data_IF_406081273801
#
_entry.id   IF_406081273801
#
_cell.length_a   1.000
_cell.length_b   1.000
_cell.length_c   1.000
_cell.angle_alpha   90.00
_cell.angle_beta   90.00
_cell.angle_gamma   90.00
#
_symmetry.space_group_name_H-M   'P 1'
#
loop_
_entity.id
_entity.type
_entity.pdbx_description
1 polymer ?
#
# COMPACT_ATOMS: atom_id res chain seq x y z
N UNK A 1 0.02 -24.75 3.88
CA UNK A 1 -1.14 -24.34 4.77
C UNK A 1 -1.93 -23.35 4.03
N UNK A 2 -3.01 -22.81 4.07
CA UNK A 2 -3.45 -22.05 2.86
C UNK A 2 -3.11 -20.74 3.91
N UNK A 3 -2.91 -19.61 2.93
CA UNK A 3 -2.80 -17.73 4.22
C UNK A 3 -3.89 -17.98 4.64
N UNK A 4 -3.27 -17.23 5.97
CA UNK A 4 -4.24 -16.88 7.08
C UNK A 4 -4.31 -15.76 6.99
N UNK A 5 -5.72 -14.97 7.53
CA UNK A 5 -6.02 -13.02 7.54
C UNK A 5 -5.88 -13.34 9.32
N UNK A 6 -4.80 -13.06 9.62
CA UNK A 6 -4.16 -13.21 10.58
C UNK A 6 -3.33 -11.66 11.14
N UNK A 7 -3.93 -10.73 10.12
CA UNK A 7 -3.13 -9.15 10.03
C UNK A 7 -3.97 -8.05 8.96
N UNK A 8 -3.75 -7.04 9.19
CA UNK A 8 -3.62 -6.07 7.82
C UNK A 8 -3.23 -4.69 8.17
N UNK A 9 -1.78 -4.84 7.00
CA UNK A 9 -1.55 -3.81 7.58
C UNK A 9 -1.30 -2.54 6.70
N UNK A 10 -2.66 -2.36 6.17
CA UNK A 10 -2.75 -0.57 5.63
C UNK A 10 -4.25 -0.06 6.15
N UNK A 11 -4.26 0.68 6.82
CA UNK A 11 -5.35 0.99 8.10
C UNK A 11 -5.09 2.65 8.07
N UNK A 12 -5.85 3.40 8.00
CA UNK A 12 -5.95 5.17 8.02
C UNK A 12 -7.18 4.87 9.12
N UNK A 13 -6.41 6.07 10.47
CA UNK A 13 -6.76 7.00 11.02
C UNK A 13 -7.89 7.67 10.87
N UNK A 14 -8.64 8.02 12.14
CA UNK A 14 -9.02 9.77 11.96
C UNK A 14 -8.15 10.77 11.35
N UNK A 15 -6.78 10.61 12.17
CA UNK A 15 -5.71 11.81 11.66
C UNK A 15 -5.76 11.90 9.74
N UNK A 16 -6.11 10.82 9.05
CA UNK A 16 -5.91 11.05 7.48
C UNK A 16 -6.98 11.94 7.12
N UNK A 17 -6.50 13.04 6.18
CA UNK A 17 -7.23 14.35 5.75
C UNK A 17 -8.50 13.25 4.37
N UNK A 18 -8.02 12.37 3.79
CA UNK A 18 -9.35 11.67 2.49
C UNK A 18 -10.22 11.48 3.24
N UNK A 19 -10.73 10.74 4.42
CA UNK A 19 -11.33 10.57 5.28
C UNK A 19 -12.24 11.53 5.98
N UNK A 20 -11.91 12.92 5.43
CA UNK A 20 -12.61 13.37 6.58
C UNK A 20 -12.40 13.85 8.35
N UNK A 21 -11.78 12.68 8.46
CA UNK A 21 -11.15 12.29 10.07
C UNK A 21 -12.29 12.26 10.66
N UNK A 22 -12.65 11.09 10.50
CA UNK A 22 -13.97 10.77 11.46
C UNK A 22 -13.62 10.16 12.32
N UNK A 23 -14.10 10.58 13.91
CA UNK A 23 -13.84 10.29 15.43
C UNK A 23 -13.63 8.79 15.56
N UNK A 24 -14.66 8.21 14.83
CA UNK A 24 -14.87 7.28 15.03
C UNK A 24 -13.73 5.98 14.44
N UNK A 25 -12.81 6.52 13.87
CA UNK A 25 -11.76 5.49 13.11
C UNK A 25 -10.51 5.79 14.06
N UNK A 26 -10.79 5.54 15.51
CA UNK A 26 -9.66 5.68 16.55
C UNK A 26 -8.91 4.29 16.77
N UNK A 27 -7.84 4.45 17.21
CA UNK A 27 -7.12 3.04 17.56
C UNK A 27 -7.77 1.97 18.58
N UNK A 28 -8.75 2.36 18.90
CA UNK A 28 -9.85 1.45 19.55
C UNK A 28 -10.83 0.66 19.39
N UNK A 29 -11.26 1.62 18.31
CA UNK A 29 -12.03 1.14 17.07
C UNK A 29 -11.24 -0.09 15.92
N UNK A 30 -10.09 0.18 15.87
CA UNK A 30 -9.40 -0.62 14.92
C UNK A 30 -9.21 -1.68 15.22
N UNK A 31 -8.61 -1.67 16.34
CA UNK A 31 -8.39 -2.89 17.31
C UNK A 31 -9.32 -3.97 17.79
N UNK A 32 -10.79 -3.06 18.26
CA UNK A 32 -11.86 -4.17 17.79
C UNK A 32 -12.18 -4.43 16.70
N UNK A 33 -11.57 -4.24 15.82
CA UNK A 33 -11.64 -4.74 14.45
C UNK A 33 -11.00 -5.99 14.39
N UNK A 34 -10.19 -5.83 14.91
CA UNK A 34 -9.11 -6.60 14.67
C UNK A 34 -9.17 -8.23 15.46
N UNK A 35 -9.50 -7.37 16.90
CA UNK A 35 -9.97 -8.72 17.49
C UNK A 35 -11.09 -9.65 16.97
N UNK A 36 -12.21 -9.10 16.38
CA UNK A 36 -13.42 -9.23 15.63
C UNK A 36 -13.17 -10.73 14.86
N UNK A 37 -11.79 -10.12 13.56
CA UNK A 37 -11.30 -10.73 12.56
C UNK A 37 -10.44 -12.02 12.91
N UNK A 38 -10.18 -11.81 14.81
CA UNK A 38 -9.39 -13.05 14.94
C UNK A 38 -7.49 -12.23 14.18
N UNK A 39 -7.87 -11.16 14.13
CA UNK A 39 -6.07 -10.47 13.58
C UNK A 39 -5.20 -10.61 14.69
N UNK A 40 -4.04 -10.71 14.23
CA UNK A 40 -2.67 -11.08 15.95
C UNK A 40 -1.75 -9.30 15.11
N UNK A 41 -2.10 -8.78 13.91
CA UNK A 41 -1.27 -7.58 14.13
C UNK A 41 -1.86 -6.93 12.93
N UNK A 42 -1.97 -5.53 13.81
CA UNK A 42 -2.92 -4.55 12.68
C UNK A 42 -1.69 -3.12 12.54
N UNK A 43 -1.60 -3.03 11.33
CA UNK A 43 -0.78 -1.50 11.53
C UNK A 43 -1.70 0.16 10.73
N UNK A 44 -1.22 0.88 11.32
CA UNK A 44 -2.23 2.28 10.84
C UNK A 44 -0.84 2.89 10.58
N UNK A 45 -1.15 3.03 9.27
CA UNK A 45 -0.16 3.72 8.25
C UNK A 45 -0.89 4.87 7.49
N UNK A 46 -1.23 6.28 8.28
CA UNK A 46 -1.84 7.30 7.79
C UNK A 46 -0.96 7.68 6.72
N UNK A 47 -1.79 8.51 6.13
CA UNK A 47 -1.02 9.07 4.50
C UNK A 47 0.20 10.34 5.38
N UNK A 48 1.46 10.56 4.18
CA UNK A 48 2.95 10.90 5.62
C UNK A 48 3.61 11.63 4.58
N UNK A 49 3.79 12.29 4.92
CA UNK A 49 5.52 12.84 3.95
C UNK A 49 6.61 13.34 5.54
N UNK A 50 7.73 13.07 5.72
CA UNK A 50 8.86 13.93 5.92
C UNK A 50 9.09 15.05 5.89
N UNK A 51 8.46 16.22 5.90
CA UNK A 51 8.70 17.46 5.02
C UNK A 51 9.91 18.26 5.88
N UNK A 52 10.59 17.53 6.97
CA UNK A 52 11.87 18.19 7.65
C UNK A 52 12.73 17.86 6.95
N UNK A 53 13.05 16.34 6.50
CA UNK A 53 14.08 15.79 5.91
C UNK A 53 13.94 15.51 4.50
N UNK A 54 12.55 15.60 4.01
CA UNK A 54 12.39 15.22 2.64
C UNK A 54 11.87 16.30 2.43
N UNK A 55 12.01 17.62 1.70
CA UNK A 55 11.32 18.55 0.98
C UNK A 55 10.21 18.13 0.52
N UNK A 56 9.03 18.64 0.35
CA UNK A 56 7.88 18.64 -0.12
C UNK A 56 7.60 19.17 -1.80
N UNK A 57 7.47 18.43 -2.72
CA UNK A 57 7.15 19.75 -3.90
C UNK A 57 5.69 20.64 -2.82
N UNK A 58 5.95 22.43 -3.57
CA UNK A 58 5.44 23.03 -2.49
C UNK A 58 3.40 22.52 -3.07
N UNK A 59 3.05 21.95 -4.25
CA UNK A 59 1.39 20.97 -4.90
C UNK A 59 1.32 19.87 -3.74
N UNK A 60 2.55 19.24 -2.56
CA UNK A 60 2.15 18.27 -2.10
C UNK A 60 1.62 18.40 -1.01
N UNK A 61 0.04 17.79 -0.99
CA UNK A 61 -1.04 18.24 -0.20
C UNK A 61 -0.67 17.43 1.23
N UNK A 62 -0.21 16.41 1.56
CA UNK A 62 0.39 15.58 2.28
C UNK A 62 1.66 16.18 3.20
N UNK A 63 1.91 17.51 2.76
CA UNK A 63 3.39 17.89 3.29
C UNK A 63 3.34 18.83 4.76
N UNK A 64 1.97 18.54 5.38
CA UNK A 64 1.49 18.62 6.69
C UNK A 64 1.46 17.34 7.88
N UNK A 65 1.22 16.15 7.02
CA UNK A 65 1.10 15.12 7.81
C UNK A 65 2.34 14.32 8.39
N UNK A 66 3.18 14.89 9.06
CA UNK A 66 4.76 14.60 9.14
C UNK A 66 4.87 13.43 10.58
N UNK A 67 5.88 13.33 11.13
CA UNK A 67 6.39 12.12 12.31
C UNK A 67 5.06 12.77 13.86
N UNK A 68 5.75 13.79 13.91
CA UNK A 68 5.06 14.68 14.87
C UNK A 68 3.34 14.48 14.94
N UNK A 69 2.51 14.75 13.46
CA UNK A 69 1.34 14.31 12.92
C UNK A 69 0.90 12.77 13.24
N UNK A 70 1.27 12.17 12.65
CA UNK A 70 1.03 10.71 13.19
C UNK A 70 0.74 10.03 14.11
N UNK A 71 1.90 10.54 15.13
CA UNK A 71 2.41 10.29 16.42
C UNK A 71 1.50 10.12 17.78
N UNK A 72 -0.22 11.28 16.88
CA UNK A 72 -1.24 12.01 17.82
C UNK A 72 -1.83 10.35 17.81
N UNK A 73 -2.06 9.31 17.28
CA UNK A 73 -2.66 8.80 17.37
C UNK A 73 -2.14 7.42 19.06
N UNK A 74 -1.02 7.91 18.88
CA UNK A 74 -0.55 6.98 20.79
C UNK A 74 -1.11 7.46 21.54
N UNK A 75 -1.04 7.03 22.85
CA UNK A 75 -0.53 5.57 23.48
C UNK A 75 -1.18 4.62 22.19
N UNK A 76 -1.21 3.58 21.77
CA UNK A 76 -2.18 2.30 21.43
C UNK A 76 -2.63 1.60 22.54
N UNK A 77 -3.88 1.39 22.52
CA UNK A 77 -4.13 0.45 24.17
C UNK A 77 -3.40 -0.59 23.46
N UNK A 78 -3.09 -1.40 24.51
CA UNK A 78 -2.75 -2.71 25.11
C UNK A 78 -3.58 -3.82 25.07
N UNK A 79 -3.36 -5.00 23.80
CA UNK A 79 -4.14 -5.84 24.01
C UNK A 79 -2.81 -7.06 23.85
N UNK A 80 -3.05 -8.66 24.31
CA UNK A 80 -2.75 -9.61 24.80
C UNK A 80 -2.91 -10.56 22.96
N UNK A 81 -3.74 -10.50 22.27
CA UNK A 81 -4.30 -11.42 21.04
C UNK A 81 -3.66 -10.58 19.86
N UNK A 82 -4.03 -9.49 19.85
CA UNK A 82 -4.10 -8.36 19.04
C UNK A 82 -2.69 -7.07 18.83
N UNK A 83 -2.39 -6.65 18.36
CA UNK A 83 -1.00 -5.74 18.04
C UNK A 83 -1.13 -4.84 17.34
N UNK A 84 -1.29 -3.12 17.97
CA UNK A 84 -1.51 -2.18 16.78
C UNK A 84 -0.39 -1.89 16.49
N UNK A 85 0.58 -1.62 14.99
CA UNK A 85 1.57 -1.12 15.10
C UNK A 85 1.62 0.15 13.91
N UNK A 86 2.86 1.38 14.39
CA UNK A 86 2.65 2.40 14.05
C UNK A 86 3.41 2.21 12.66
N UNK A 87 2.66 2.49 11.10
CA UNK A 87 3.31 2.77 10.40
C UNK A 87 3.17 3.63 9.36
N UNK A 88 3.38 4.27 8.19
CA UNK A 88 2.82 5.30 7.27
C UNK A 88 2.89 4.76 5.84
N UNK A 89 1.39 5.34 5.10
CA UNK A 89 1.20 5.35 3.85
C UNK A 89 2.11 6.76 3.29
N UNK A 90 3.29 6.64 2.48
CA UNK A 90 4.21 7.51 1.43
C UNK A 90 4.20 7.50 0.41
N UNK A 91 3.54 8.33 -0.31
CA UNK A 91 3.65 8.84 -1.95
C UNK A 91 4.93 8.72 -2.50
N UNK A 92 4.94 8.67 -3.98
CA UNK A 92 6.50 8.71 -4.58
C UNK A 92 6.28 10.05 -5.19
N UNK A 93 6.59 11.12 -5.18
CA UNK A 93 6.44 11.78 -6.34
C UNK A 93 6.58 11.88 -8.01
N UNK A 94 6.69 13.25 -8.69
CA UNK A 94 6.92 12.96 -10.01
C UNK A 94 8.39 13.37 -10.22
N UNK A 95 9.09 13.40 -9.30
CA UNK A 95 10.66 13.26 -9.35
C UNK A 95 11.05 12.07 -8.81
N UNK A 96 10.22 11.42 -8.57
CA UNK A 96 10.34 9.61 -7.77
C UNK A 96 11.26 10.05 -6.68
N UNK A 97 10.95 10.85 -5.87
CA UNK A 97 10.98 11.28 -4.54
C UNK A 97 9.86 10.67 -3.65
N UNK A 98 10.49 9.65 -2.63
CA UNK A 98 9.68 9.00 -1.36
C UNK A 98 9.40 9.85 -0.28
N UNK A 99 8.74 10.50 0.14
CA UNK A 99 8.09 10.98 1.12
C UNK A 99 8.73 10.40 2.51
N UNK A 100 9.51 9.28 2.60
CA UNK A 100 10.21 8.83 4.05
C UNK A 100 12.04 9.43 3.97
N UNK A 101 12.33 9.78 5.57
CA UNK A 101 13.75 9.63 5.59
C UNK A 101 14.19 8.30 6.29
N UNK A 102 15.56 8.08 6.24
CA UNK A 102 16.39 7.58 6.86
C UNK A 102 15.98 7.58 8.38
N UNK A 103 15.98 8.60 9.00
CA UNK A 103 15.90 9.36 10.22
C UNK A 103 14.64 8.36 10.91
N UNK A 104 13.52 8.12 10.23
CA UNK A 104 12.57 7.33 10.55
C UNK A 104 12.27 5.64 10.53
N UNK A 105 13.25 5.52 9.52
CA UNK A 105 12.89 3.80 9.20
C UNK A 105 12.60 2.70 10.86
N UNK A 106 13.46 3.12 12.16
CA UNK A 106 13.58 2.81 13.05
C UNK A 106 12.22 3.05 14.27
N UNK A 107 11.63 4.04 13.23
CA UNK A 107 10.47 4.85 14.05
C UNK A 107 9.30 3.94 13.72
N UNK A 108 9.14 3.65 12.65
CA UNK A 108 8.14 3.00 11.66
C UNK A 108 8.23 1.75 11.36
N UNK A 109 7.20 0.68 11.91
CA UNK A 109 7.20 -0.53 11.71
C UNK A 109 6.56 -1.27 10.31
N UNK A 110 6.32 -0.23 9.70
CA UNK A 110 5.85 -0.55 8.41
C UNK A 110 5.71 0.48 7.43
N UNK A 111 6.23 0.46 6.32
CA UNK A 111 6.40 1.87 5.35
C UNK A 111 5.68 1.78 4.09
N UNK A 112 5.13 1.73 4.31
CA UNK A 112 4.05 1.32 2.75
C UNK A 112 4.61 2.72 1.27
N UNK A 113 4.58 2.18 0.30
CA UNK A 113 4.81 3.43 -0.64
C UNK A 113 3.31 3.30 -1.80
N UNK A 114 2.91 4.48 -1.90
CA UNK A 114 1.54 4.38 -3.24
C UNK A 114 2.52 4.85 -4.42
N UNK A 115 3.08 3.98 -5.12
CA UNK A 115 3.49 4.21 -6.59
C UNK A 115 2.61 4.53 -8.10
N UNK A 116 1.13 3.82 -7.35
CA UNK A 116 0.10 3.77 -8.20
C UNK A 116 -0.93 4.95 -7.41
N UNK A 117 -0.19 5.81 -7.03
CA UNK A 117 -1.27 7.30 -6.85
C UNK A 117 -0.46 7.98 -8.08
N UNK A 118 -1.65 8.01 -9.31
CA UNK A 118 -1.33 8.67 -10.61
C UNK A 118 -2.09 9.76 -10.57
N UNK A 119 -2.54 10.03 -9.69
CA UNK A 119 -3.65 11.20 -9.80
C UNK A 119 -3.74 12.32 -9.01
N UNK A 120 -2.40 12.81 -8.42
CA UNK A 120 -1.88 14.10 -7.29
C UNK A 120 -1.53 14.82 -8.94
N UNK A 121 -2.26 15.50 -9.55
CA UNK A 121 -1.09 16.07 -11.02
C UNK A 121 -0.87 17.50 -10.64
N UNK A 122 0.90 17.24 -11.20
CA UNK A 122 1.77 18.42 -10.67
C UNK A 122 2.20 18.13 -9.45
N UNK A 123 1.86 16.52 -8.86
CA UNK A 123 3.10 16.34 -7.97
C UNK A 123 2.91 15.01 -7.86
N UNK A 124 2.42 14.23 -7.94
CA UNK A 124 2.50 12.59 -8.29
C UNK A 124 3.16 12.01 -9.66
N UNK A 125 2.32 13.37 -10.67
CA UNK A 125 2.36 12.78 -12.23
C UNK A 125 2.45 14.39 -12.82
N UNK A 126 3.06 14.28 -13.98
CA UNK A 126 2.93 15.60 -15.20
C UNK A 126 1.30 15.43 -15.49
N UNK A 127 0.76 16.75 -15.77
CA UNK A 127 -0.47 16.74 -16.72
C UNK A 127 -0.43 16.64 -18.20
N UNK A 128 0.54 15.89 -18.38
CA UNK A 128 0.70 15.29 -19.46
C UNK A 128 0.77 14.13 -20.17
N UNK A 129 1.13 13.17 -19.35
CA UNK A 129 1.12 11.95 -18.77
C UNK A 129 -0.96 11.33 -19.32
N UNK A 130 -0.90 11.33 -20.67
CA UNK A 130 -2.38 11.32 -20.46
C UNK A 130 -2.70 10.03 -21.28
N UNK A 131 -1.57 9.17 -21.90
CA UNK A 131 -2.37 7.61 -22.50
C UNK A 131 -2.00 6.50 -21.87
N UNK A 132 -2.45 5.26 -21.85
CA UNK A 132 -2.79 4.29 -21.25
C UNK A 132 -0.92 4.25 -21.58
N UNK A 133 -0.36 4.21 -22.76
CA UNK A 133 1.03 3.72 -22.83
C UNK A 133 1.80 4.72 -21.64
N UNK A 134 1.57 6.12 -21.83
CA UNK A 134 2.44 7.05 -20.80
C UNK A 134 2.19 6.56 -19.72
N UNK A 135 1.05 6.01 -19.14
CA UNK A 135 0.39 6.02 -17.49
C UNK A 135 1.42 4.27 -17.58
N UNK A 136 1.41 3.44 -18.35
CA UNK A 136 1.53 1.86 -17.80
C UNK A 136 3.74 2.27 -17.79
N UNK A 137 4.19 3.39 -18.51
CA UNK A 137 5.57 3.27 -18.86
C UNK A 137 6.12 4.38 -17.34
N UNK A 138 5.11 5.05 -17.11
CA UNK A 138 5.66 5.99 -15.81
C UNK A 138 5.62 4.78 -14.78
N UNK A 139 4.35 4.19 -14.79
CA UNK A 139 4.51 2.81 -13.47
C UNK A 139 5.15 2.35 -13.21
N UNK A 140 5.63 1.63 -14.36
CA UNK A 140 6.84 0.74 -14.65
C UNK A 140 7.81 1.37 -13.98
N UNK A 141 7.89 2.45 -14.48
CA UNK A 141 9.69 3.34 -14.21
C UNK A 141 9.74 4.05 -12.45
N UNK A 142 8.30 4.13 -11.81
CA UNK A 142 8.08 4.16 -10.48
C UNK A 142 8.41 3.40 -9.85
N UNK A 143 8.24 2.21 -9.95
CA UNK A 143 7.94 0.89 -9.01
C UNK A 143 9.62 0.70 -9.76
N UNK A 144 10.28 0.33 -10.61
CA UNK A 144 11.85 0.21 -10.64
C UNK A 144 12.72 1.15 -9.68
N UNK A 145 12.19 2.42 -9.89
CA UNK A 145 13.28 3.83 -9.12
C UNK A 145 12.82 3.31 -7.76
N UNK A 146 11.76 3.20 -7.00
CA UNK A 146 11.73 2.51 -5.78
C UNK A 146 12.43 1.47 -5.47
N UNK A 147 12.76 0.19 -6.28
CA UNK A 147 13.81 -0.41 -5.96
C UNK A 147 15.60 -0.23 -6.05
N UNK A 148 15.73 0.99 -6.69
CA UNK A 148 16.89 2.00 -6.67
C UNK A 148 17.09 2.47 -5.51
N UNK A 149 16.63 2.74 -4.64
CA UNK A 149 16.78 3.46 -3.20
C UNK A 149 17.15 2.85 -2.35
N UNK A 150 17.88 3.51 -1.33
CA UNK A 150 18.26 2.62 0.09
C UNK A 150 16.97 2.62 0.78
N UNK A 151 16.15 1.40 0.94
CA UNK A 151 15.12 2.10 1.84
C UNK A 151 15.19 0.31 2.69
N UNK A 152 14.77 0.28 3.79
CA UNK A 152 15.09 -1.45 4.75
C UNK A 152 13.66 -1.82 3.94
N UNK A 153 13.65 -2.92 3.12
CA UNK A 153 12.81 -3.52 2.21
C UNK A 153 12.29 -4.36 3.17
N UNK A 154 12.50 -4.97 3.79
CA UNK A 154 12.05 -6.02 4.84
C UNK A 154 10.48 -5.65 5.29
N UNK A 155 10.70 -4.01 5.80
CA UNK A 155 9.42 -3.34 6.45
C UNK A 155 9.14 -2.37 5.14
N UNK A 156 9.53 -2.47 4.11
CA UNK A 156 8.75 -1.67 3.36
C UNK A 156 7.50 -2.77 2.11
N UNK A 157 6.47 -2.04 1.86
CA UNK A 157 5.51 -2.91 1.04
C UNK A 157 5.21 -1.79 0.10
N UNK A 158 4.78 -2.65 -0.90
CA UNK A 158 3.91 -1.62 -2.23
C UNK A 158 2.61 -1.47 -2.07
N UNK A 159 2.04 -0.21 -1.94
CA UNK A 159 0.81 -0.26 -1.32
C UNK A 159 -0.63 -0.21 -3.20
N UNK A 160 -1.49 -1.00 -2.89
CA UNK A 160 -2.55 -1.10 -3.47
C UNK A 160 -2.08 -1.08 -5.28
N UNK A 161 -1.45 -2.44 -5.62
CA UNK A 161 -0.41 -2.19 -6.88
C UNK A 161 -1.46 -2.45 -8.10
N UNK A 162 -2.77 -2.92 -8.20
CA UNK A 162 -3.56 -2.49 -8.95
C UNK A 162 -4.91 -1.31 -8.82
N UNK A 163 -4.68 -0.52 -7.98
CA UNK A 163 -4.95 0.62 -7.98
C UNK A 163 -5.84 1.54 -9.06
N UNK A 164 -7.57 1.81 -8.88
CA UNK A 164 -7.86 2.66 -9.84
C UNK A 164 -7.70 3.78 -9.91
N UNK A 165 -7.00 4.79 -8.98
CA UNK A 165 -6.28 5.61 -9.18
C UNK A 165 -5.49 6.10 -10.27
N UNK A 166 -4.58 5.07 -10.97
CA UNK A 166 -3.81 4.87 -12.25
C UNK A 166 -4.26 5.78 -13.13
N UNK A 167 -6.05 5.32 -13.40
CA UNK A 167 -6.76 6.04 -14.34
C UNK A 167 -7.11 7.02 -14.50
N UNK A 168 -6.77 8.20 -13.35
CA UNK A 168 -7.60 9.59 -13.55
C UNK A 168 -6.88 10.43 -14.24
N UNK A 169 -7.75 10.98 -15.59
CA UNK A 169 -7.83 11.47 -16.35
C UNK A 169 -6.58 11.00 -17.41
N UNK A 170 -6.73 9.96 -17.50
CA UNK A 170 -6.20 8.71 -18.72
C UNK A 170 -6.81 8.86 -19.75
N UNK A 171 -6.52 8.64 -20.56
CA UNK A 171 -7.46 8.12 -22.19
C UNK A 171 -8.49 6.71 -21.98
N UNK A 172 -7.67 5.91 -21.09
CA UNK A 172 -8.43 4.41 -21.01
C UNK A 172 -8.55 4.19 -19.12
N UNK A 173 -9.16 2.84 -18.78
CA UNK A 173 -8.93 2.55 -17.47
C UNK A 173 -7.66 1.90 -16.80
N UNK A 174 -8.24 2.27 -15.62
CA UNK A 174 -6.58 1.29 -14.76
C UNK A 174 -6.58 0.01 -15.42
N UNK A 175 -7.68 -0.94 -15.77
CA UNK A 175 -7.59 -2.31 -17.15
C UNK A 175 -6.71 -1.95 -17.82
N UNK A 176 -6.95 -1.42 -18.30
CA UNK A 176 -6.36 -0.63 -20.00
C UNK A 176 -4.13 -0.47 -19.54
N UNK A 177 -4.36 -0.14 -18.96
CA UNK A 177 -3.21 0.20 -17.79
C UNK A 177 -1.89 -0.86 -17.86
N UNK A 178 -2.82 -1.78 -17.09
CA UNK A 178 -2.47 -2.93 -16.25
C UNK A 178 -1.99 -4.11 -17.55
N UNK A 179 -3.29 -4.14 -18.73
CA UNK A 179 -3.00 -4.89 -19.98
C UNK A 179 -1.70 -4.29 -20.50
N UNK A 180 -1.30 -3.38 -20.92
CA UNK A 180 -0.42 -2.55 -21.79
C UNK A 180 0.97 -3.26 -21.16
N UNK A 181 1.02 -3.04 -19.91
CA UNK A 181 2.17 -3.92 -19.49
C UNK A 181 2.31 -5.03 -19.46
N UNK A 182 3.35 -5.36 -20.07
CA UNK A 182 4.07 -6.53 -20.71
C UNK A 182 4.16 -8.05 -19.37
N UNK A 183 4.21 -9.48 -19.54
CA UNK A 183 4.43 -10.08 -18.48
C UNK A 183 6.21 -10.10 -18.00
N UNK A 184 6.92 -9.69 -19.07
CA UNK A 184 8.41 -9.57 -19.21
C UNK A 184 8.44 -8.00 -18.03
N UNK A 185 7.83 -7.23 -18.42
CA UNK A 185 8.19 -6.10 -17.70
C UNK A 185 7.64 -6.25 -15.97
N UNK A 186 6.51 -7.47 -15.76
CA UNK A 186 5.92 -7.00 -14.82
C UNK A 186 7.39 -8.55 -13.77
N UNK A 187 7.86 -9.43 -14.80
CA UNK A 187 8.63 -10.30 -14.28
C UNK A 187 9.97 -10.21 -13.70
N UNK A 188 10.50 -8.55 -14.45
CA UNK A 188 11.59 -7.83 -14.21
C UNK A 188 11.63 -7.35 -12.81
N UNK A 189 10.26 -6.84 -12.87
CA UNK A 189 10.11 -5.73 -11.91
C UNK A 189 9.82 -6.75 -10.21
N UNK A 190 8.95 -7.70 -10.50
CA UNK A 190 8.62 -8.99 -9.41
C UNK A 190 10.12 -9.43 -8.72
N UNK A 191 11.21 -10.05 -9.79
CA UNK A 191 12.06 -10.43 -9.34
C UNK A 191 13.04 -9.91 -8.54
N UNK A 192 12.55 -8.35 -8.87
CA UNK A 192 13.86 -7.68 -8.18
C UNK A 192 13.26 -7.62 -6.54
N UNK A 193 11.67 -7.34 -6.55
CA UNK A 193 10.76 -6.79 -5.85
C UNK A 193 11.42 -8.08 -4.37
N UNK A 194 10.83 -9.09 -5.11
CA UNK A 194 11.39 -10.68 -4.16
C UNK A 194 12.49 -10.64 -4.06
N UNK A 195 13.77 -10.53 -4.53
CA UNK A 195 14.85 -10.47 -4.07
C UNK A 195 15.01 -9.19 -2.72
N UNK A 196 14.59 -7.95 -2.77
CA UNK A 196 14.79 -7.21 -2.04
C UNK A 196 14.53 -7.41 -0.74
N UNK A 197 13.41 -8.39 -0.76
CA UNK A 197 11.54 -8.47 0.18
C UNK A 197 10.74 -7.60 0.43
N UNK A 198 10.69 -6.59 -0.31
CA UNK A 198 8.92 -5.86 -0.31
C UNK A 198 8.40 -6.88 -0.49
N UNK A 199 7.03 -6.78 0.82
CA UNK A 199 6.11 -6.82 0.65
C UNK A 199 4.77 -6.43 -0.71
N UNK A 200 4.19 -6.92 -1.27
CA UNK A 200 3.38 -6.49 -2.19
C UNK A 200 1.36 -6.75 -1.62
N UNK A 201 1.08 -5.48 -1.60
CA UNK A 201 -0.41 -5.71 -1.20
C UNK A 201 -1.08 -6.46 -1.55
N UNK A 202 -2.29 -6.91 -0.98
CA UNK A 202 -3.67 -7.29 -1.43
C UNK A 202 -4.61 -6.59 -0.83
N UNK A 203 -4.76 -5.80 -2.05
CA UNK A 203 -5.52 -4.67 -1.43
C UNK A 203 -6.20 -4.67 -3.00
N UNK A 204 -7.88 -5.21 -3.05
CA UNK A 204 -8.52 -5.13 -4.07
C UNK A 204 -10.25 -5.27 -3.85
N UNK A 205 -10.63 -4.50 -4.57
CA UNK A 205 -12.57 -4.77 -4.25
C UNK A 205 -13.15 -6.58 -4.71
N UNK A 206 -13.65 -6.60 -4.07
CA UNK A 206 -14.35 -8.28 -4.12
C UNK A 206 -14.57 -8.21 -5.45
N UNK A 207 -15.31 -7.12 -6.43
CA UNK A 207 -15.59 -7.69 -7.85
C UNK A 207 -14.17 -7.99 -8.73
N UNK A 208 -13.12 -7.65 -7.81
CA UNK A 208 -11.95 -7.61 -9.04
C UNK A 208 -10.93 -8.94 -9.13
N UNK A 209 -11.90 -10.24 -7.91
CA UNK A 209 -10.87 -11.03 -7.65
C UNK A 209 -11.56 -12.01 -8.83
N UNK A 210 -12.20 -11.92 -9.74
CA UNK A 210 -12.36 -12.20 -11.09
C UNK A 210 -11.81 -12.10 -12.23
N UNK A 211 -10.94 -10.38 -12.04
CA UNK A 211 -10.87 -9.34 -13.45
C UNK A 211 -9.50 -10.02 -13.31
N UNK A 212 -9.13 -10.90 -14.76
CA UNK A 212 -7.85 -11.31 -15.06
C UNK A 212 -6.72 -10.53 -15.27
N UNK A 213 -7.14 -9.11 -15.69
CA UNK A 213 -6.03 -8.08 -16.05
C UNK A 213 -5.55 -7.30 -14.27
N UNK A 214 -6.17 -7.54 -12.78
CA UNK A 214 -6.06 -7.55 -11.81
C UNK A 214 -4.85 -8.62 -11.13
N UNK A 215 -5.58 -10.08 -11.71
CA UNK A 215 -5.13 -10.87 -10.92
C UNK A 215 -3.53 -11.41 -11.48
N UNK A 216 -3.61 -11.12 -13.18
CA UNK A 216 -2.25 -11.37 -13.74
C UNK A 216 -0.45 -10.84 -12.99
N UNK A 217 -0.83 -9.74 -12.73
CA UNK A 217 0.59 -9.46 -12.01
C UNK A 217 0.76 -9.62 -10.83
N UNK A 218 -0.38 -10.17 -9.75
CA UNK A 218 -0.17 -10.92 -8.76
C UNK A 218 0.27 -12.09 -8.69
N UNK A 219 0.05 -12.99 -10.02
CA UNK A 219 0.57 -14.29 -10.21
C UNK A 219 2.00 -14.46 -10.13
N UNK A 220 1.96 -13.38 -11.38
CA UNK A 220 3.31 -12.84 -11.65
C UNK A 220 4.35 -12.86 -10.67
N UNK A 221 3.82 -11.88 -9.84
CA UNK A 221 4.60 -12.01 -8.61
C UNK A 221 4.84 -12.86 -7.59
N UNK A 222 3.59 -13.71 -7.57
CA UNK A 222 3.98 -15.14 -6.92
C UNK A 222 5.01 -15.83 -7.52
N UNK A 223 4.86 -16.34 -9.20
CA UNK A 223 5.80 -17.20 -9.75
C UNK A 223 7.32 -16.48 -9.08
N UNK A 224 7.53 -15.26 -9.30
CA UNK A 224 8.86 -14.70 -8.91
C UNK A 224 9.30 -14.68 -7.50
N UNK A 225 8.33 -15.56 -6.65
CA UNK A 225 8.48 -15.24 -5.09
C UNK A 225 8.48 -14.25 -3.99
N UNK A 226 7.23 -13.43 -4.77
CA UNK A 226 7.36 -12.17 -3.88
C UNK A 226 6.49 -12.71 -2.59
N UNK A 227 6.38 -11.87 -1.56
CA UNK A 227 5.53 -12.13 -0.81
C UNK A 227 4.75 -11.16 -0.41
N UNK A 228 3.11 -11.38 0.07
CA UNK A 228 1.82 -10.97 0.29
C UNK A 228 1.74 -10.17 1.92
N UNK A 229 1.31 -9.22 1.25
CA UNK A 229 0.32 -8.31 2.98
C UNK A 229 -1.44 -8.17 2.39
N UNK A 230 -2.17 -8.23 3.25
CA UNK A 230 -3.37 -7.48 3.37
C UNK A 230 -3.09 -6.66 3.82
N UNK A 231 -4.00 -5.71 3.15
CA UNK A 231 -4.17 -4.48 3.40
C UNK A 231 -5.92 -3.86 3.02
N UNK A 232 -6.71 -3.12 4.21
CA UNK A 232 -7.79 -3.40 3.92
C UNK A 232 -7.94 -1.30 3.09
N UNK A 233 -7.15 -0.78 3.60
CA UNK A 233 -6.92 0.46 2.90
C UNK A 233 -8.21 1.49 3.60
N UNK A 234 -8.70 0.59 4.84
CA UNK A 234 -9.92 1.40 5.14
C UNK A 234 -9.68 2.40 5.68
N UNK A 235 -10.62 3.56 5.45
CA UNK A 235 -10.75 5.12 6.16
C UNK A 235 -11.60 5.41 7.08
N UNK A 236 -12.53 4.17 6.98
CA UNK A 236 -13.78 4.81 8.28
C UNK A 236 -14.07 3.15 9.04
N UNK A 237 -14.95 2.97 9.63
CA UNK A 237 -15.64 1.32 10.14
C UNK A 237 -16.02 0.73 9.28
N UNK A 238 -17.25 1.69 8.19
CA UNK A 238 -17.61 0.96 7.00
C UNK A 238 -16.41 -0.35 6.44
N UNK A 239 -15.58 0.51 5.94
CA UNK A 239 -14.08 0.17 4.86
C UNK A 239 -13.59 -1.34 5.63
N UNK A 240 -13.90 -1.92 6.89
CA UNK A 240 -13.76 -2.93 7.15
C UNK A 240 -14.97 -3.96 7.30
N UNK A 241 -16.43 -3.48 7.15
CA UNK A 241 -17.33 -4.69 6.74
C UNK A 241 -16.96 -5.91 5.71
N UNK A 242 -16.20 -5.53 4.77
CA UNK A 242 -16.33 -6.76 3.43
C UNK A 242 -14.81 -7.14 3.20
N UNK A 243 -13.68 -6.15 4.15
CA UNK A 243 -12.15 -6.43 4.30
C UNK A 243 -12.21 -7.89 4.33
N UNK A 244 -12.62 -9.05 5.40
CA UNK A 244 -12.44 -10.08 5.55
C UNK A 244 -12.50 -11.05 4.29
N UNK A 245 -13.90 -10.91 3.48
CA UNK A 245 -14.79 -11.25 2.29
C UNK A 245 -13.76 -11.10 0.99
N UNK A 246 -13.17 -9.60 0.90
CA UNK A 246 -12.07 -9.54 -0.33
C UNK A 246 -10.76 -10.00 -0.02
N UNK A 247 -10.42 -10.23 1.34
CA UNK A 247 -9.06 -10.96 1.93
C UNK A 247 -8.88 -12.37 1.18
N UNK A 248 -10.56 -12.99 2.04
CA UNK A 248 -10.24 -14.70 1.15
C UNK A 248 -10.95 -14.60 -0.04
N UNK A 249 -11.04 -14.00 -1.15
CA UNK A 249 -11.11 -13.92 -2.15
C UNK A 249 -10.33 -13.90 -2.86
N UNK A 250 -9.23 -13.00 -2.84
CA UNK A 250 -7.80 -12.84 -3.84
C UNK A 250 -7.08 -14.26 -2.94
N UNK A 251 -7.17 -14.19 -2.06
CA UNK A 251 -6.32 -15.60 -1.39
C UNK A 251 -6.89 -16.79 -2.17
N UNK A 252 -8.08 -17.07 -2.53
CA UNK A 252 -8.33 -18.02 -3.39
C UNK A 252 -8.40 -18.14 -4.53
N UNK A 253 -8.26 -16.60 -5.20
CA UNK A 253 -8.45 -16.63 -6.59
C UNK A 253 -6.38 -16.75 -7.07
N UNK A 254 -5.52 -16.25 -6.01
CA UNK A 254 -4.43 -16.60 -6.29
C UNK A 254 -3.98 -17.49 -5.38
N UNK A 255 -4.46 -18.40 -4.66
CA UNK A 255 -3.27 -20.01 -4.25
C UNK A 255 -2.67 -19.31 -3.69
N UNK A 256 -2.84 -18.83 -2.33
CA UNK A 256 -1.44 -18.16 -1.60
C UNK A 256 -1.66 -19.27 -0.39
N UNK A 257 -0.56 -19.60 -0.10
CA UNK A 257 -0.04 -20.05 0.98
C UNK A 257 0.77 -19.20 2.12
N UNK A 258 0.48 -20.06 3.40
CA UNK A 258 1.02 -19.09 4.51
C UNK A 258 3.56 -18.99 4.32
N UNK A 259 3.55 -19.77 2.98
CA UNK A 259 4.59 -19.62 2.70
C UNK A 259 5.05 -17.94 1.76
N UNK A 260 3.79 -17.56 1.36
CA UNK A 260 3.60 -16.94 0.59
C UNK A 260 3.35 -15.01 0.86
N UNK A 261 3.42 -15.69 2.74
CA UNK A 261 3.08 -14.40 3.61
C UNK A 261 4.69 -13.14 3.57
N UNK A 262 4.24 -12.66 3.56
CA UNK A 262 5.08 -11.42 4.02
C UNK A 262 5.07 -11.22 5.69
N UNK A 263 6.04 -11.07 6.15
CA UNK A 263 6.56 -10.70 7.62
C UNK A 263 7.68 -9.89 8.19
N UNK A 264 6.79 -8.62 8.05
CA UNK A 264 7.82 -7.56 8.38
C UNK A 264 8.25 -7.61 10.07
N UNK A 265 7.71 -8.05 11.01
CA UNK A 265 7.47 -8.41 12.16
C UNK A 265 8.50 -9.42 13.19
N UNK A 266 8.87 -10.37 11.84
CA UNK A 266 9.62 -11.03 12.11
C UNK A 266 9.68 -12.70 12.63
#
# INVERSE_FOLDING_TARGET
MKFQIDHDYHIHSYLTPCAGHPPTQNAENILAYGKRMGMKHLCITDHFWDSENVPPMETAWFKKYDFPYIQKILPFPEDSECKLHLGCETDMDMFFTVGVSEKLYDKLEVILVATSHLHGRRWTISPDNVTVADRASLYMERNHKLLDMDLPFHKVGIAHFTCDLMQYKCEGTYVDILNHITDAEYRDFFSRAAKAGMGIEINTYLREASVEAVLRPYRIAKDCGCKFFLGSDAHSLEGFDDAGERFSAMIDALDLTEEDKWRPFG
#
